data_IF_297017332085
#
_entry.id   IF_297017332085
#
_cell.length_a   1.000
_cell.length_b   1.000
_cell.length_c   1.000
_cell.angle_alpha   90.00
_cell.angle_beta   90.00
_cell.angle_gamma   90.00
#
_symmetry.space_group_name_H-M   'P 1'
#
loop_
_entity.id
_entity.type
_entity.pdbx_description
1 polymer ?
#
# COMPACT_ATOMS: atom_id res chain seq x y z
N UNK A 1 -18.41 -5.79 7.41
CA UNK A 1 -19.27 -5.22 6.42
C UNK A 1 -20.57 -4.63 7.72
N UNK A 2 -20.33 -3.19 7.52
CA UNK A 2 -21.69 -2.35 8.01
C UNK A 2 -22.51 -1.82 7.07
N UNK A 3 -23.74 -2.66 6.80
CA UNK A 3 -24.63 -1.71 5.79
C UNK A 3 -25.42 -0.90 6.26
N UNK A 4 -25.31 0.30 5.92
CA UNK A 4 -26.53 1.27 6.22
C UNK A 4 -26.60 2.54 4.72
N UNK A 5 -27.34 2.20 4.06
CA UNK A 5 -27.43 3.09 2.81
C UNK A 5 -27.41 4.82 3.58
N UNK A 6 -27.58 5.54 2.42
CA UNK A 6 -27.80 7.01 2.15
C UNK A 6 -26.54 8.21 3.15
N UNK A 7 -26.03 9.04 2.03
CA UNK A 7 -25.27 9.95 2.61
C UNK A 7 -23.63 10.06 2.85
N UNK A 8 -22.95 10.61 1.98
CA UNK A 8 -21.60 10.57 2.36
C UNK A 8 -20.64 9.22 2.51
N UNK A 9 -20.26 8.80 1.35
CA UNK A 9 -19.13 7.92 0.99
C UNK A 9 -17.57 7.97 1.75
N UNK A 10 -17.52 7.51 3.23
CA UNK A 10 -16.54 7.46 3.70
C UNK A 10 -16.08 6.13 3.92
N UNK A 11 -15.30 5.61 2.63
CA UNK A 11 -14.86 4.65 2.41
C UNK A 11 -13.83 4.15 3.33
N UNK A 12 -13.36 4.69 4.49
CA UNK A 12 -12.32 4.59 5.18
C UNK A 12 -12.26 5.76 6.24
N UNK A 13 -11.86 4.68 7.74
CA UNK A 13 -11.56 5.74 8.89
C UNK A 13 -10.01 5.21 9.96
N UNK A 14 -9.36 6.16 9.69
CA UNK A 14 -8.59 5.93 11.06
C UNK A 14 -8.75 4.99 12.37
N UNK A 15 -8.18 4.00 12.48
CA UNK A 15 -8.52 3.63 13.88
C UNK A 15 -8.10 4.82 15.14
N UNK A 16 -8.27 5.85 14.94
CA UNK A 16 -8.22 6.69 15.54
C UNK A 16 -7.82 8.02 14.93
N UNK A 17 -9.44 7.96 14.89
CA UNK A 17 -9.65 9.39 13.86
C UNK A 17 -10.43 10.66 14.96
N UNK A 18 -10.15 11.97 14.94
CA UNK A 18 -10.93 13.17 15.35
C UNK A 18 -11.94 13.70 14.88
N UNK A 19 -12.13 13.11 13.40
CA UNK A 19 -13.10 13.59 12.58
C UNK A 19 -13.94 12.84 11.88
N UNK A 20 -15.36 12.66 11.74
CA UNK A 20 -16.23 12.41 10.96
C UNK A 20 -17.07 12.47 9.93
N UNK A 21 -16.44 12.35 8.99
CA UNK A 21 -17.25 12.74 7.33
C UNK A 21 -17.01 14.31 7.48
N UNK A 22 -15.90 14.94 7.25
CA UNK A 22 -15.14 16.48 7.52
C UNK A 22 -15.21 16.76 8.97
N UNK A 23 -16.30 16.39 9.64
CA UNK A 23 -16.89 17.43 10.81
C UNK A 23 -15.88 16.86 11.98
N UNK A 24 -15.32 18.11 12.96
CA UNK A 24 -15.32 17.86 14.18
C UNK A 24 -15.64 16.85 15.01
N UNK A 25 -15.62 15.72 15.73
CA UNK A 25 -15.84 15.44 16.78
C UNK A 25 -15.37 15.92 18.01
N UNK A 26 -16.36 16.31 18.84
CA UNK A 26 -16.29 16.85 19.68
C UNK A 26 -16.51 16.08 20.87
N UNK A 27 -15.48 16.00 21.97
CA UNK A 27 -16.01 15.01 23.15
C UNK A 27 -15.79 13.75 22.98
N UNK A 28 -15.23 12.99 21.87
CA UNK A 28 -15.16 11.71 21.89
C UNK A 28 -14.42 10.91 20.56
N UNK A 29 -13.33 9.82 20.88
CA UNK A 29 -12.71 9.63 20.46
C UNK A 29 -13.38 8.20 19.56
N UNK A 30 -13.66 8.00 18.57
CA UNK A 30 -13.63 7.37 17.56
C UNK A 30 -12.79 5.86 17.59
N UNK A 31 -12.97 5.11 18.22
CA UNK A 31 -12.28 4.05 17.74
C UNK A 31 -12.56 3.17 16.90
N UNK A 32 -12.23 3.14 15.72
CA UNK A 32 -12.51 1.76 14.73
C UNK A 32 -11.44 0.65 14.79
N UNK A 33 -12.71 -0.42 15.26
CA UNK A 33 -12.16 -1.68 14.90
C UNK A 33 -11.86 -2.32 13.70
N UNK A 34 -10.95 -3.45 13.09
CA UNK A 34 -11.05 -3.87 12.15
C UNK A 34 -11.58 -5.26 12.28
N UNK A 35 -12.84 -5.45 12.10
CA UNK A 35 -13.34 -6.82 12.18
C UNK A 35 -13.39 -8.01 11.61
N UNK A 36 -12.77 -7.88 10.48
CA UNK A 36 -12.04 -8.73 9.81
C UNK A 36 -11.29 -8.42 8.76
N UNK A 37 -9.66 -8.94 7.85
CA UNK A 37 -8.74 -8.67 6.69
C UNK A 37 -8.54 -9.65 6.01
N UNK A 38 -9.28 -10.26 4.88
CA UNK A 38 -9.31 -10.96 3.93
C UNK A 38 -7.82 -10.49 3.19
N UNK A 39 -8.08 -11.52 2.78
CA UNK A 39 -6.44 -11.34 1.10
C UNK A 39 -7.31 -12.34 0.13
N UNK A 40 -7.35 -11.88 -1.29
CA UNK A 40 -8.06 -11.88 -2.45
C UNK A 40 -6.99 -12.20 -3.18
N UNK A 41 -5.94 -13.10 -4.17
CA UNK A 41 -5.46 -13.22 -5.25
C UNK A 41 -5.98 -12.66 -6.29
N UNK A 42 -5.48 -12.12 -7.32
CA UNK A 42 -5.49 -11.94 -8.53
C UNK A 42 -6.21 -12.94 -9.28
N UNK A 43 -7.28 -12.71 -10.24
CA UNK A 43 -8.30 -13.36 -10.73
C UNK A 43 -8.70 -14.29 -10.20
N UNK A 44 -8.74 -14.73 -8.64
CA UNK A 44 -9.52 -15.53 -8.05
C UNK A 44 -10.33 -14.92 -7.26
N UNK A 45 -11.60 -15.56 -6.70
CA UNK A 45 -12.92 -14.77 -5.70
C UNK A 45 -12.72 -15.20 -4.48
N UNK A 46 -11.66 -16.28 -4.23
CA UNK A 46 -11.49 -16.87 -2.64
C UNK A 46 -10.95 -15.87 -1.98
N UNK A 47 -11.82 -15.76 -1.24
CA UNK A 47 -11.34 -14.93 0.18
C UNK A 47 -10.48 -15.53 1.19
N UNK A 48 -9.49 -15.11 1.65
CA UNK A 48 -8.43 -15.81 2.63
C UNK A 48 -8.24 -15.12 3.95
N UNK A 49 -8.87 -15.59 5.14
CA UNK A 49 -8.49 -14.77 6.49
C UNK A 49 -7.09 -14.70 6.89
N UNK A 50 -6.45 -13.36 6.60
CA UNK A 50 -5.98 -12.46 7.20
C UNK A 50 -5.54 -11.77 9.06
N UNK A 51 -4.33 -12.61 9.27
CA UNK A 51 -4.11 -12.03 11.15
C UNK A 51 -2.85 -10.98 10.65
N UNK A 52 -3.31 -10.01 11.37
CA UNK A 52 -1.74 -8.67 11.67
C UNK A 52 -1.06 -9.72 12.42
N UNK A 53 0.31 -9.39 12.34
CA UNK A 53 1.36 -9.95 12.43
C UNK A 53 1.84 -8.49 13.97
N UNK A 54 2.63 -8.02 12.95
CA UNK A 54 3.47 -6.70 13.29
C UNK A 54 3.04 -5.39 12.40
N UNK A 55 2.84 -4.32 13.03
CA UNK A 55 2.85 -2.96 12.90
C UNK A 55 3.56 -2.37 13.16
N UNK A 56 4.45 -1.25 12.01
CA UNK A 56 5.38 -0.60 12.49
C UNK A 56 4.63 1.02 13.39
N UNK A 57 5.41 1.65 14.20
CA UNK A 57 5.05 2.21 15.16
C UNK A 57 5.87 3.77 14.57
N UNK A 58 6.57 3.31 13.22
CA UNK A 58 7.32 4.55 13.01
C UNK A 58 6.99 4.92 11.57
N UNK A 59 6.48 3.41 10.58
CA UNK A 59 6.76 4.15 9.38
C UNK A 59 5.38 3.06 8.73
N UNK A 60 4.64 3.74 7.31
CA UNK A 60 3.49 3.22 7.44
C UNK A 60 3.67 2.03 6.71
N UNK A 61 4.13 1.25 6.98
CA UNK A 61 3.92 -0.62 6.96
C UNK A 61 3.51 -1.49 8.05
N UNK A 62 2.47 -2.31 7.84
CA UNK A 62 2.20 -3.85 8.56
C UNK A 62 2.54 -4.60 7.93
N UNK A 63 2.81 -5.76 8.10
CA UNK A 63 3.29 -7.26 8.56
C UNK A 63 1.61 -7.97 8.65
N UNK A 64 1.00 -9.20 7.67
CA UNK A 64 -0.13 -9.81 7.73
C UNK A 64 0.17 -10.84 7.30
N UNK A 65 -0.30 -12.18 7.96
CA UNK A 65 -0.34 -13.48 7.85
C UNK A 65 -1.53 -14.29 7.34
N UNK A 66 -1.63 -15.05 6.32
CA UNK A 66 -2.17 -15.62 5.94
C UNK A 66 -1.85 -17.37 6.15
N UNK A 67 -2.91 -18.15 6.00
CA UNK A 67 -2.95 -19.69 5.58
C UNK A 67 -3.43 -20.30 4.46
N UNK A 68 -1.83 -20.80 3.52
CA UNK A 68 -2.89 -21.36 2.04
C UNK A 68 -2.62 -22.68 2.31
N UNK A 69 -3.21 -23.52 1.78
CA UNK A 69 -2.83 -24.91 1.22
C UNK A 69 -1.71 -25.33 -0.10
N UNK A 70 -0.91 -24.28 -0.57
CA UNK A 70 -0.61 -24.46 -1.68
C UNK A 70 0.96 -23.36 -1.13
N UNK A 71 1.98 -23.21 -1.68
CA UNK A 71 2.92 -22.50 -1.32
C UNK A 71 3.13 -21.54 -2.68
N UNK A 72 3.73 -20.49 -2.37
CA UNK A 72 3.35 -19.31 -3.33
C UNK A 72 4.91 -18.66 -3.77
N UNK A 73 4.77 -18.30 -5.18
CA UNK A 73 6.23 -17.45 -5.37
C UNK A 73 6.18 -16.55 -4.83
N UNK A 74 7.39 -16.10 -3.50
CA UNK A 74 7.48 -15.08 -2.73
C UNK A 74 8.05 -13.71 -4.18
N UNK A 75 8.31 -12.34 -3.92
CA UNK A 75 9.28 -11.14 -4.90
C UNK A 75 10.29 -11.25 -4.00
N UNK A 76 11.53 -10.94 -4.62
CA UNK A 76 12.45 -10.63 -4.16
C UNK A 76 12.37 -9.35 -3.35
N UNK A 77 13.05 -9.07 -1.94
CA UNK A 77 13.16 -7.81 -1.48
C UNK A 77 14.72 -7.10 -1.52
N UNK A 78 14.67 -6.20 -1.59
CA UNK A 78 15.93 -5.87 -1.55
C UNK A 78 15.99 -4.27 -1.54
N UNK A 79 16.78 -4.26 -0.16
CA UNK A 79 17.14 -2.52 0.24
C UNK A 79 18.01 -1.90 -0.83
N UNK A 80 17.59 -0.83 -1.25
CA UNK A 80 17.64 -0.01 -2.20
C UNK A 80 18.46 0.72 -1.70
N UNK A 81 18.36 1.56 -0.32
CA UNK A 81 18.74 2.67 0.16
C UNK A 81 20.00 3.52 -0.15
N UNK A 82 21.29 2.16 -0.68
CA UNK A 82 22.37 2.91 -1.12
C UNK A 82 22.67 3.63 -2.37
N UNK A 83 21.61 2.56 -3.30
CA UNK A 83 21.99 2.22 -5.08
C UNK A 83 20.68 2.90 -5.51
N UNK A 84 19.67 3.43 -4.98
CA UNK A 84 18.72 4.22 -5.39
C UNK A 84 18.71 5.77 -5.86
N UNK A 85 18.42 6.01 -7.21
CA UNK A 85 18.83 7.66 -7.35
C UNK A 85 17.58 8.30 -8.13
N UNK A 86 17.60 9.50 -8.21
CA UNK A 86 16.43 10.10 -8.93
C UNK A 86 16.65 9.79 -10.53
N UNK A 87 15.73 9.74 -11.70
CA UNK A 87 15.27 9.28 -12.97
C UNK A 87 15.65 7.37 -12.74
N UNK A 88 15.85 6.54 -11.63
CA UNK A 88 15.65 5.48 -11.76
C UNK A 88 14.31 4.93 -12.02
N UNK A 89 14.63 4.17 -12.86
CA UNK A 89 13.17 3.36 -13.40
C UNK A 89 12.18 2.42 -12.56
N UNK A 90 10.86 2.52 -11.88
CA UNK A 90 10.24 1.48 -11.56
C UNK A 90 8.85 1.27 -11.56
N UNK A 91 8.69 0.21 -11.50
CA UNK A 91 7.28 -0.41 -11.65
C UNK A 91 6.14 -0.17 -10.86
N UNK A 92 5.44 -0.36 -10.69
CA UNK A 92 4.23 -0.73 -9.26
C UNK A 92 3.15 -1.70 -9.91
N UNK A 93 2.39 -2.06 -9.00
CA UNK A 93 1.69 -3.13 -9.26
C UNK A 93 0.17 -2.62 -8.11
N UNK A 94 -1.09 -2.62 -8.47
CA UNK A 94 -2.01 -2.44 -7.46
C UNK A 94 -3.50 -2.88 -8.23
N UNK A 95 -4.36 -1.72 -7.29
CA UNK A 95 -5.88 -2.47 -7.74
C UNK A 95 -6.46 -0.46 -7.49
N UNK A 96 -6.16 -0.13 -9.02
CA UNK A 96 -6.90 1.51 -8.83
C UNK A 96 -8.29 1.42 -8.72
N UNK A 97 -8.85 2.50 -7.81
CA UNK A 97 -10.27 2.59 -8.06
C UNK A 97 -10.71 2.97 -8.96
N UNK A 98 -10.16 3.66 -10.18
CA UNK A 98 -10.89 3.69 -11.82
C UNK A 98 -10.33 2.46 -12.68
N UNK A 99 -9.62 1.59 -11.99
CA UNK A 99 -9.43 0.48 -12.98
C UNK A 99 -10.70 -0.40 -13.22
N UNK A 100 -10.79 -1.07 -14.52
CA UNK A 100 -12.33 -1.63 -14.87
C UNK A 100 -12.42 -2.79 -13.88
N UNK A 101 -13.33 -3.33 -13.59
CA UNK A 101 -13.34 -4.68 -12.51
C UNK A 101 -13.70 -5.55 -13.81
N UNK A 102 -13.01 -6.89 -13.71
CA UNK A 102 -13.34 -7.99 -14.21
C UNK A 102 -14.34 -8.91 -13.59
N UNK A 103 -15.27 -9.25 -14.86
CA UNK A 103 -16.56 -10.23 -14.25
C UNK A 103 -16.06 -11.76 -14.79
N UNK A 104 -16.41 -12.54 -14.15
CA UNK A 104 -16.23 -14.05 -14.22
C UNK A 104 -17.50 -14.42 -14.19
N UNK A 105 -18.30 -14.99 -15.17
CA UNK A 105 -19.91 -16.10 -15.24
C UNK A 105 -19.80 -17.31 -14.84
N UNK A 106 -19.70 -17.39 -13.27
CA UNK A 106 -19.73 -19.50 -12.94
C UNK A 106 -21.08 -19.40 -13.56
N UNK A 107 -21.22 -20.78 -14.57
CA UNK A 107 -22.24 -21.78 -14.55
C UNK A 107 -22.62 -22.44 -13.14
N UNK A 108 -23.35 -22.34 -12.40
CA UNK A 108 -23.80 -23.16 -11.36
C UNK A 108 -24.44 -24.44 -11.50
N UNK A 109 -22.82 -25.85 -11.04
CA UNK A 109 -23.08 -26.99 -11.43
C UNK A 109 -23.77 -27.77 -10.23
N UNK A 110 -24.70 -27.29 -9.05
CA UNK A 110 -25.27 -27.34 -8.32
C UNK A 110 -26.76 -28.18 -8.89
N UNK A 111 -26.81 -29.35 -8.39
CA UNK A 111 -28.11 -30.16 -9.03
C UNK A 111 -29.43 -29.71 -8.53
N UNK A 112 -29.27 -28.52 -6.91
CA UNK A 112 -29.99 -28.26 -6.48
C UNK A 112 -30.45 -26.81 -7.20
N UNK A 113 -29.10 -26.43 -7.55
CA UNK A 113 -29.38 -24.41 -8.04
C UNK A 113 -28.12 -24.03 -9.65
N UNK A 114 -29.00 -24.55 -10.47
CA UNK A 114 -28.28 -24.04 -11.72
C UNK A 114 -28.19 -22.47 -12.05
N UNK A 115 -28.32 -21.36 -10.90
CA UNK A 115 -28.35 -19.93 -11.39
C UNK A 115 -26.83 -19.88 -11.55
N UNK A 116 -26.72 -19.25 -12.86
CA UNK A 116 -25.49 -18.36 -13.61
C UNK A 116 -24.86 -17.38 -12.46
N UNK A 117 -23.90 -17.80 -11.72
CA UNK A 117 -22.81 -16.02 -10.57
C UNK A 117 -22.15 -15.68 -11.45
N UNK A 118 -22.33 -14.37 -11.16
CA UNK A 118 -21.61 -13.15 -11.58
C UNK A 118 -20.90 -12.88 -10.40
N UNK A 119 -18.94 -12.98 -10.85
CA UNK A 119 -18.53 -12.52 -9.76
C UNK A 119 -17.56 -11.55 -10.33
N UNK A 120 -17.06 -10.67 -9.30
CA UNK A 120 -16.08 -9.75 -9.63
C UNK A 120 -14.86 -10.38 -9.38
N UNK A 121 -14.14 -10.53 -10.14
CA UNK A 121 -12.57 -11.14 -9.28
C UNK A 121 -11.40 -9.99 -9.50
N UNK A 122 -10.15 -9.81 -8.92
CA UNK A 122 -9.51 -8.85 -8.87
C UNK A 122 -8.58 -9.50 -9.61
N UNK A 123 -8.37 -7.89 -10.49
CA UNK A 123 -7.24 -8.18 -11.67
C UNK A 123 -6.08 -6.80 -11.65
N UNK A 124 -4.93 -6.71 -11.20
CA UNK A 124 -4.18 -5.68 -10.64
C UNK A 124 -3.75 -5.02 -12.15
N UNK A 125 -3.51 -3.72 -11.71
CA UNK A 125 -2.94 -2.79 -12.92
C UNK A 125 -1.71 -2.56 -12.47
N UNK A 126 -0.67 -2.67 -13.85
CA UNK A 126 0.72 -2.23 -14.06
C UNK A 126 0.81 -0.62 -14.32
N UNK A 127 1.98 0.01 -13.57
CA UNK A 127 2.07 1.51 -13.77
C UNK A 127 3.59 1.24 -13.99
N UNK A 128 4.04 2.06 -15.03
CA UNK A 128 5.36 2.57 -14.94
C UNK A 128 5.60 3.95 -14.56
N UNK A 129 6.87 4.21 -14.03
CA UNK A 129 7.51 5.60 -13.52
C UNK A 129 8.91 5.35 -13.46
N UNK A 130 9.12 6.43 -12.43
CA UNK A 130 10.45 6.64 -11.92
C UNK A 130 10.55 7.04 -10.98
N UNK A 131 11.68 7.17 -10.30
CA UNK A 131 12.03 7.95 -8.52
C UNK A 131 12.30 9.28 -9.23
N UNK A 132 11.39 10.08 -8.60
CA UNK A 132 11.68 12.01 -8.90
C UNK A 132 12.24 12.46 -7.52
N UNK A 133 12.20 11.64 -6.49
CA UNK A 133 13.29 12.14 -5.59
C UNK A 133 13.27 11.36 -4.73
N UNK A 134 14.83 11.14 -4.05
CA UNK A 134 14.75 9.82 -2.69
C UNK A 134 14.72 11.27 -1.34
N UNK A 135 13.31 10.84 -0.38
CA UNK A 135 13.66 11.82 0.78
C UNK A 135 14.37 11.13 1.72
N UNK A 136 14.95 11.69 2.73
CA UNK A 136 15.96 10.71 3.82
C UNK A 136 15.73 12.26 5.55
N UNK A 137 14.68 11.50 6.45
CA UNK A 137 14.24 12.03 7.37
C UNK A 137 15.75 12.46 8.05
N UNK A 138 16.43 11.67 8.23
CA UNK A 138 17.79 12.54 9.01
C UNK A 138 18.94 11.64 7.72
N UNK A 139 19.97 13.00 7.29
CA UNK A 139 21.09 12.80 7.12
C UNK A 139 21.71 13.57 8.25
N UNK A 140 22.74 12.46 8.84
CA UNK A 140 23.81 13.52 9.81
C UNK A 140 24.67 14.30 8.40
N UNK A 141 24.46 15.33 8.11
CA UNK A 141 25.58 16.21 7.07
C UNK A 141 26.60 16.01 8.42
N UNK A 142 27.66 15.72 7.72
CA UNK A 142 28.90 16.11 8.33
C UNK A 142 29.38 17.84 8.12
N UNK A 143 29.51 17.99 9.52
CA UNK A 143 30.12 19.56 10.01
C UNK A 143 30.92 20.64 9.08
N UNK A 144 31.20 19.72 7.71
CA UNK A 144 31.85 20.56 6.78
C UNK A 144 31.41 21.09 5.85
N UNK A 145 29.61 21.07 5.51
CA UNK A 145 28.90 21.83 4.67
C UNK A 145 28.31 22.87 5.39
N UNK A 146 28.52 23.26 6.31
CA UNK A 146 27.52 24.31 7.26
C UNK A 146 26.06 24.47 7.57
N UNK A 147 25.79 23.08 6.91
CA UNK A 147 24.30 22.65 7.29
C UNK A 147 24.25 22.02 8.42
N UNK A 148 23.71 22.47 9.60
CA UNK A 148 23.38 21.67 11.00
C UNK A 148 22.22 20.69 10.48
N UNK A 149 21.70 20.33 9.47
CA UNK A 149 20.62 18.86 9.20
C UNK A 149 20.03 19.47 7.98
N UNK A 150 19.61 18.01 7.40
CA UNK A 150 18.35 18.39 6.21
C UNK A 150 17.39 17.69 6.83
N UNK A 151 16.25 17.65 7.18
CA UNK A 151 15.26 17.32 7.44
C UNK A 151 13.91 16.95 7.12
N UNK A 152 13.57 15.56 6.95
CA UNK A 152 11.87 15.81 6.44
C UNK A 152 11.16 15.46 7.21
N UNK A 153 10.04 16.33 7.35
CA UNK A 153 9.19 15.83 8.62
C UNK A 153 8.18 14.89 8.08
N UNK A 154 7.96 14.46 6.97
CA UNK A 154 7.29 13.71 6.52
C UNK A 154 8.40 12.09 6.39
N UNK A 155 9.33 12.13 7.05
CA UNK A 155 10.23 10.83 7.09
C UNK A 155 10.79 10.36 5.67
N UNK A 156 11.29 9.03 5.59
CA UNK A 156 11.91 8.57 4.71
C UNK A 156 11.69 8.18 3.09
N UNK A 157 10.67 8.30 2.53
CA UNK A 157 10.33 8.20 1.50
C UNK A 157 10.76 8.10 0.33
N UNK A 158 10.54 7.30 -0.92
CA UNK A 158 10.59 7.87 -2.37
C UNK A 158 9.49 8.35 -3.44
N UNK A 159 9.71 9.31 -3.46
CA UNK A 159 9.18 10.27 -4.19
C UNK A 159 8.57 9.80 -5.74
N UNK A 160 7.52 9.11 -6.70
CA UNK A 160 7.56 8.87 -7.48
C UNK A 160 6.90 9.87 -8.15
N UNK A 161 6.86 8.91 -10.00
CA UNK A 161 6.35 9.94 -11.40
C UNK A 161 5.46 8.92 -11.81
N UNK A 162 5.17 8.15 -10.70
CA UNK A 162 3.68 6.53 -10.91
C UNK A 162 2.31 7.70 -11.28
N UNK A 163 1.50 7.80 -12.16
CA UNK A 163 0.62 8.29 -12.30
C UNK A 163 -0.72 7.00 -11.15
N UNK A 164 -1.08 7.18 -9.83
CA UNK A 164 -1.49 6.52 -9.32
C UNK A 164 -3.01 7.31 -9.35
N UNK A 165 -3.96 6.27 -10.32
CA UNK A 165 -4.96 7.13 -10.60
C UNK A 165 -6.09 6.49 -9.62
N UNK A 166 -6.42 7.54 -8.45
CA UNK A 166 -7.17 7.28 -7.17
C UNK A 166 -6.46 6.22 -5.93
N UNK A 167 -7.50 6.02 -5.10
CA UNK A 167 -7.19 4.94 -3.98
C UNK A 167 -6.73 3.31 -4.78
N UNK A 168 -6.44 2.47 -3.88
CA UNK A 168 -6.15 1.02 -3.92
C UNK A 168 -4.98 0.81 -4.05
N UNK A 169 -3.65 1.47 -4.57
CA UNK A 169 -2.36 1.65 -5.01
C UNK A 169 -1.39 1.07 -4.06
N UNK A 170 -2.00 1.99 -2.90
CA UNK A 170 -1.52 1.24 -1.47
C UNK A 170 -1.23 -0.05 -0.53
N UNK A 171 -0.05 -0.18 -0.33
CA UNK A 171 0.48 -1.71 -0.19
C UNK A 171 1.02 -2.07 -0.65
N UNK A 172 0.74 -1.72 -2.39
CA UNK A 172 1.56 -2.20 -3.60
C UNK A 172 3.47 -2.27 -3.78
N UNK A 173 4.01 -3.30 -4.40
CA UNK A 173 5.14 -3.51 -4.43
C UNK A 173 5.46 -2.44 -5.27
N UNK A 174 6.77 -1.92 -5.25
CA UNK A 174 7.81 -1.12 -6.28
C UNK A 174 8.71 -1.60 -6.67
N UNK A 175 8.34 -2.01 -7.58
CA UNK A 175 9.97 -2.73 -7.98
C UNK A 175 10.90 -2.05 -9.25
N UNK A 176 12.52 -2.81 -9.04
CA UNK A 176 13.54 -2.08 -10.17
C UNK A 176 13.34 -2.63 -10.90
N UNK A 177 13.97 -2.37 -12.49
CA UNK A 177 14.16 -3.07 -13.37
C UNK A 177 14.79 -4.75 -13.17
N UNK A 178 15.26 -5.66 -12.02
CA UNK A 178 15.65 -6.38 -11.94
C UNK A 178 14.44 -7.32 -11.38
N UNK A 179 12.92 -6.65 -11.38
CA UNK A 179 11.90 -7.13 -10.58
C UNK A 179 12.17 -7.16 -9.05
N UNK A 180 12.92 -6.74 -8.51
CA UNK A 180 13.54 -6.43 -7.11
C UNK A 180 12.19 -5.76 -6.21
N UNK A 181 11.46 -5.94 -5.60
CA UNK A 181 10.93 -4.87 -4.16
C UNK A 181 11.75 -4.35 -3.67
N UNK A 182 11.49 -3.07 -4.22
CA UNK A 182 12.72 -1.92 -3.25
C UNK A 182 11.45 -1.00 -2.52
N UNK A 183 10.37 -0.79 -2.65
CA UNK A 183 9.45 0.23 -2.23
C UNK A 183 8.20 -0.21 -2.04
N UNK A 184 7.42 -0.22 -0.90
CA UNK A 184 5.86 -0.31 -0.50
C UNK A 184 5.08 1.31 -1.27
N UNK A 185 4.06 1.22 -2.30
CA UNK A 185 3.82 2.28 -2.68
C UNK A 185 2.60 3.10 -1.27
N UNK A 186 2.79 3.83 -0.59
CA UNK A 186 1.50 4.50 0.26
C UNK A 186 0.41 5.87 -0.54
N UNK A 187 1.11 6.63 -0.31
CA UNK A 187 0.09 7.64 -0.37
C UNK A 187 0.54 8.52 -1.69
N UNK A 188 -0.74 8.85 -2.35
CA UNK A 188 -0.34 10.63 -3.13
C UNK A 188 -1.13 11.82 -2.76
N UNK A 189 -0.45 12.89 -3.03
CA UNK A 189 -1.12 14.01 -2.99
C UNK A 189 -1.25 13.99 -4.53
N UNK A 190 -2.19 15.10 -4.28
CA UNK A 190 -3.07 15.55 -5.68
C UNK A 190 -2.95 17.43 -5.59
N UNK A 191 -2.78 17.88 -6.40
CA UNK A 191 -2.90 19.47 -6.87
C UNK A 191 -4.10 19.62 -7.16
N UNK A 192 -4.84 21.09 -7.30
CA UNK A 192 -6.11 21.41 -7.65
C UNK A 192 -5.66 21.35 -9.13
N UNK A 193 -4.71 21.05 -9.97
CA UNK A 193 -4.28 20.92 -11.53
C UNK A 193 -4.33 19.49 -11.90
N UNK A 194 -4.68 18.36 -11.18
CA UNK A 194 -4.68 16.93 -11.60
C UNK A 194 -3.12 16.35 -11.52
N UNK A 195 -2.05 17.18 -11.45
CA UNK A 195 -0.85 16.49 -10.82
C UNK A 195 -0.68 16.15 -9.79
N UNK A 196 -0.37 14.91 -9.61
CA UNK A 196 -0.30 13.92 -8.77
C UNK A 196 1.12 13.65 -8.78
N UNK A 197 1.46 13.46 -7.08
CA UNK A 197 3.00 13.11 -6.55
C UNK A 197 2.82 11.87 -5.33
N UNK A 198 3.40 10.41 -6.20
CA UNK A 198 3.39 9.63 -5.32
C UNK A 198 4.51 9.31 -4.43
N UNK A 199 3.98 8.69 -3.55
CA UNK A 199 5.28 8.08 -2.57
C UNK A 199 5.22 6.50 -2.29
N UNK A 200 6.33 5.91 -2.06
CA UNK A 200 6.60 5.26 -1.62
C UNK A 200 7.57 5.17 -0.27
N UNK A 201 6.79 3.90 0.98
CA UNK A 201 7.82 3.29 1.90
C UNK A 201 9.37 2.62 1.42
N UNK A 202 10.58 3.10 1.66
CA UNK A 202 11.78 1.85 1.42
C UNK A 202 11.23 0.41 1.93
N UNK A 203 11.28 -0.49 0.94
CA UNK A 203 11.33 -1.97 1.78
C UNK A 203 12.34 -2.40 2.62
N UNK A 204 12.95 -1.67 2.91
CA UNK A 204 13.93 -1.66 5.12
C UNK A 204 13.29 -1.69 5.76
N UNK A 205 12.47 -1.01 5.44
CA UNK A 205 11.32 -1.01 6.97
C UNK A 205 10.24 -2.01 7.12
N UNK A 206 10.27 -2.94 5.74
CA UNK A 206 9.34 -4.19 5.94
C UNK A 206 10.27 -5.03 6.35
N UNK A 207 11.20 -5.07 5.56
CA UNK A 207 12.45 -6.27 6.05
C UNK A 207 12.59 -6.29 7.30
N UNK A 208 12.59 -4.95 8.33
CA UNK A 208 12.76 -5.05 9.62
C UNK A 208 11.41 -5.46 10.36
N UNK A 209 10.43 -5.33 9.63
CA UNK A 209 9.29 -5.96 10.47
C UNK A 209 9.53 -7.61 10.42
N UNK A 210 9.95 -8.19 9.40
CA UNK A 210 10.23 -9.53 9.08
C UNK A 210 11.56 -10.11 10.02
N UNK A 211 12.32 -9.12 10.50
CA UNK A 211 13.07 -9.42 11.08
C UNK A 211 14.70 -10.16 11.12
N UNK A 212 14.80 -9.59 9.48
CA UNK A 212 15.68 -9.71 8.65
C UNK A 212 16.89 -8.21 8.79
N UNK A 213 16.57 -7.48 9.02
CA UNK A 213 17.63 -6.04 9.09
C UNK A 213 18.19 -6.27 10.61
N UNK A 214 19.64 -6.58 10.67
CA UNK A 214 20.44 -6.11 12.10
C UNK A 214 20.37 -4.40 12.07
N UNK A 215 20.07 -4.71 13.30
CA UNK A 215 19.85 -3.06 13.99
C UNK A 215 21.18 -2.78 14.87
N UNK A 216 22.42 -3.45 14.43
CA UNK A 216 23.65 -2.93 15.10
C UNK A 216 24.68 -4.07 14.42
N UNK A 217 25.68 -3.43 13.49
CA UNK A 217 26.92 -4.43 13.42
C UNK A 217 28.06 -3.57 14.27
#
# INVERSE_FOLDING_TARGET
>A
IITQEMGQNIRWIPAETKLFGRKPVSGKIIDGTNTYIDVTFAKNDQRTPAKVVRVSNKHDVAMIKIDLPSEMQAVTMKDADATIAPGQKVVTMGYPGISPSVVVATAGNDFANRTTQVVTVPDPTVTDGSVGKVIRGTTNTSKESGVVGYYSTFGDYYQLTVNATGAGNSGGPVFDKEGNVIGIFTASTSRADATRITFAVPIRYGLELMGNTKVIN
#
